data_IF_369411252002
#
_entry.id   IF_369411252002
#
_cell.length_a   1.000
_cell.length_b   1.000
_cell.length_c   1.000
_cell.angle_alpha   90.00
_cell.angle_beta   90.00
_cell.angle_gamma   90.00
#
_symmetry.space_group_name_H-M   'P 1'
#
loop_
_entity.id
_entity.type
_entity.pdbx_description
1 polymer ?
#
# COMPACT_ATOMS: atom_id res chain seq x y z
N UNK A 1 -17.19 20.82 -0.07
CA UNK A 1 -17.45 20.98 1.44
C UNK A 1 -16.51 22.28 1.92
N UNK A 2 -17.31 23.36 2.67
CA UNK A 2 -17.02 24.30 3.19
C UNK A 2 -16.79 23.45 4.84
N UNK A 3 -15.73 23.53 5.19
CA UNK A 3 -15.39 23.07 6.59
C UNK A 3 -15.42 24.68 7.68
N UNK A 4 -15.93 24.18 8.66
CA UNK A 4 -16.64 25.06 9.57
C UNK A 4 -15.79 26.19 10.01
N UNK A 5 -14.36 26.26 9.54
CA UNK A 5 -13.21 27.43 10.13
C UNK A 5 -12.40 28.35 9.12
N UNK A 6 -12.64 27.95 7.96
CA UNK A 6 -11.87 28.54 6.78
C UNK A 6 -11.02 28.64 6.76
N UNK A 7 -10.37 27.68 7.27
CA UNK A 7 -8.74 27.76 7.24
C UNK A 7 -8.40 26.72 6.43
N UNK A 8 -7.91 27.62 5.22
CA UNK A 8 -7.21 27.21 4.10
C UNK A 8 -5.75 26.99 4.94
N UNK A 9 -5.16 25.73 4.67
CA UNK A 9 -3.69 25.27 5.24
C UNK A 9 -2.81 25.67 4.01
N UNK A 10 -2.31 26.52 4.13
CA UNK A 10 -1.44 27.10 3.00
C UNK A 10 -0.36 25.86 3.01
N UNK A 11 -0.66 24.83 1.97
CA UNK A 11 0.61 23.76 1.69
C UNK A 11 1.82 24.74 1.18
N UNK A 12 3.25 25.91 1.97
CA UNK A 12 3.84 25.64 1.41
C UNK A 12 4.56 24.47 0.49
N UNK A 13 4.78 24.98 -1.02
CA UNK A 13 5.34 23.79 -1.83
C UNK A 13 6.84 23.72 -1.43
N UNK A 14 7.35 23.35 -0.76
CA UNK A 14 8.30 22.36 -0.39
C UNK A 14 9.00 21.28 -1.65
N UNK A 15 9.05 22.27 -2.49
CA UNK A 15 9.95 21.15 -4.20
C UNK A 15 11.17 21.21 -3.15
N UNK A 16 11.35 19.63 -2.64
CA UNK A 16 12.43 19.54 -2.01
C UNK A 16 12.64 18.25 -2.67
N UNK A 17 14.24 18.31 -3.35
CA UNK A 17 14.81 16.81 -3.95
C UNK A 17 15.45 15.54 -3.10
N UNK A 18 14.53 15.43 -2.09
CA UNK A 18 15.16 15.01 -0.94
C UNK A 18 14.27 13.09 -0.16
N UNK A 19 13.96 12.94 -1.33
CA UNK A 19 12.95 11.26 -1.24
C UNK A 19 13.84 10.76 -1.76
N UNK A 20 14.97 10.53 -1.27
CA UNK A 20 16.49 9.93 -1.22
C UNK A 20 16.80 9.02 0.41
N UNK A 21 15.81 8.99 1.12
CA UNK A 21 15.39 8.62 2.43
C UNK A 21 14.76 7.82 2.90
N UNK A 22 13.40 8.57 2.31
CA UNK A 22 12.15 7.85 2.70
C UNK A 22 11.43 6.33 2.56
N UNK A 23 10.72 5.82 3.07
CA UNK A 23 10.25 4.87 3.46
C UNK A 23 9.18 4.19 2.31
N UNK A 24 9.39 3.51 1.36
CA UNK A 24 8.32 3.28 0.47
C UNK A 24 7.05 3.32 0.99
N UNK A 25 6.43 3.24 2.50
CA UNK A 25 5.21 3.13 2.90
C UNK A 25 5.07 4.87 3.09
N UNK A 26 6.40 5.74 3.42
CA UNK A 26 5.90 7.41 3.82
C UNK A 26 5.96 8.16 2.32
N UNK A 27 6.11 7.28 0.91
CA UNK A 27 5.94 7.89 -0.22
C UNK A 27 4.75 7.34 -0.87
N UNK A 28 3.97 6.66 -0.68
CA UNK A 28 2.63 6.23 -0.83
C UNK A 28 1.53 6.66 -0.07
N UNK A 29 2.19 6.66 1.28
CA UNK A 29 1.02 7.46 2.73
C UNK A 29 1.22 8.99 1.96
N UNK A 30 1.79 9.81 1.58
CA UNK A 30 1.99 11.22 0.68
C UNK A 30 1.28 10.96 -0.89
N UNK A 31 1.76 10.05 -1.24
CA UNK A 31 0.36 9.92 -2.27
C UNK A 31 -1.08 9.76 -2.01
N UNK A 32 -1.16 8.92 -1.26
CA UNK A 32 -2.50 8.85 -0.77
C UNK A 32 -3.48 9.66 -0.10
N UNK A 33 -2.33 10.82 0.61
CA UNK A 33 -2.84 12.56 0.87
C UNK A 33 -3.04 13.12 -0.31
N UNK A 34 -2.52 13.19 -1.07
CA UNK A 34 -2.59 13.68 -2.21
C UNK A 34 -3.91 13.66 -3.08
N UNK A 35 -4.15 11.96 -2.94
CA UNK A 35 -5.32 11.79 -3.77
C UNK A 35 -6.91 11.68 -3.18
N UNK A 36 -6.51 11.89 -1.49
CA UNK A 36 -7.71 12.62 -0.82
C UNK A 36 -7.78 14.57 -0.62
N UNK A 37 -6.77 14.92 -0.75
CA UNK A 37 -7.21 16.50 -0.62
C UNK A 37 -7.28 16.88 -1.71
N UNK A 38 -7.42 16.05 -3.13
CA UNK A 38 -7.72 16.74 -4.61
C UNK A 38 -9.11 15.43 -4.31
N UNK A 39 -9.69 15.17 -4.14
CA UNK A 39 -11.05 14.43 -4.40
C UNK A 39 -10.58 13.35 -5.45
N UNK A 40 -9.58 12.76 -5.39
CA UNK A 40 -9.12 11.50 -6.28
C UNK A 40 -9.61 9.94 -6.01
N UNK A 41 -9.08 9.78 -4.92
CA UNK A 41 -9.54 8.38 -4.05
C UNK A 41 -9.41 9.28 -2.70
N UNK A 42 -10.23 7.44 -1.87
CA UNK A 42 -10.30 7.47 -0.58
C UNK A 42 -9.24 6.47 0.17
N UNK A 43 -8.03 6.63 0.13
CA UNK A 43 -7.21 5.28 0.31
C UNK A 43 -6.34 5.80 1.85
N UNK A 44 -6.47 5.46 2.75
CA UNK A 44 -5.83 5.24 3.59
C UNK A 44 -4.46 4.31 4.35
N UNK A 45 -3.51 4.68 4.99
CA UNK A 45 -2.63 3.27 5.53
C UNK A 45 -4.04 2.84 6.92
N UNK A 46 -3.74 1.27 6.95
CA UNK A 46 -4.57 0.86 8.45
C UNK A 46 -3.73 1.04 9.44
N UNK A 47 -4.52 1.64 10.55
CA UNK A 47 -3.48 1.48 12.26
C UNK A 47 -2.99 0.02 12.07
N UNK A 48 -2.06 0.21 13.01
CA UNK A 48 -1.16 -1.32 13.76
C UNK A 48 -2.41 -1.70 14.78
N UNK A 49 -2.73 -2.93 14.75
CA UNK A 49 -3.60 -3.23 16.14
C UNK A 49 -3.11 -3.47 17.16
N UNK A 50 -3.48 -2.64 17.96
CA UNK A 50 -3.00 -2.86 19.60
C UNK A 50 -3.75 -4.00 20.28
N UNK A 51 -3.34 -4.84 21.16
CA UNK A 51 -3.93 -5.60 22.16
C UNK A 51 -4.00 -4.74 23.49
N UNK A 52 -5.03 -4.00 24.14
CA UNK A 52 -4.83 -3.48 25.14
C UNK A 52 -4.70 -4.14 26.57
N UNK A 53 -3.69 -4.61 27.28
CA UNK A 53 -3.63 -5.23 28.51
C UNK A 53 -3.77 -4.39 29.66
N UNK A 54 -3.21 -3.13 30.06
CA UNK A 54 -3.94 -2.24 31.35
C UNK A 54 -3.84 -1.21 30.51
N UNK A 55 -4.80 -0.37 31.37
CA UNK A 55 -5.41 1.32 30.97
C UNK A 55 -5.66 2.14 32.40
N UNK A 56 -4.78 3.30 32.17
CA UNK A 56 -4.87 3.86 33.26
C UNK A 56 -5.61 5.07 33.00
N UNK A 57 -6.46 5.40 34.20
CA UNK A 57 -7.38 6.54 34.26
C UNK A 57 -7.00 7.83 34.57
N UNK A 58 -6.96 8.95 34.11
CA UNK A 58 -6.59 10.44 34.37
C UNK A 58 -7.56 11.65 34.25
N UNK A 59 -7.06 12.69 35.23
CA UNK A 59 -8.29 13.69 34.71
C UNK A 59 -8.26 14.22 33.37
N UNK A 60 -6.97 13.49 32.32
CA UNK A 60 -6.71 14.30 31.30
C UNK A 60 -7.52 13.17 30.35
N UNK A 61 -8.18 12.26 30.49
CA UNK A 61 -8.38 11.07 29.99
C UNK A 61 -7.84 9.56 30.09
N UNK A 62 -8.08 9.03 29.13
CA UNK A 62 -8.08 7.73 29.26
C UNK A 62 -6.54 6.94 28.14
N UNK A 63 -5.50 6.78 29.21
CA UNK A 63 -4.08 6.34 28.39
C UNK A 63 -3.65 5.00 28.37
N UNK A 64 -3.64 4.30 27.70
CA UNK A 64 -2.55 2.66 27.30
C UNK A 64 -1.81 2.89 28.28
N UNK A 65 -1.69 2.00 29.28
CA UNK A 65 -0.25 1.67 30.18
C UNK A 65 0.32 0.82 29.71
N UNK A 66 -0.46 -0.34 29.06
CA UNK A 66 0.28 -1.44 29.03
C UNK A 66 -0.03 -1.96 27.63
N UNK A 67 0.38 -2.39 26.81
CA UNK A 67 -0.19 -2.92 25.35
C UNK A 67 0.73 -3.74 24.32
N UNK A 68 0.29 -4.59 23.62
CA UNK A 68 1.36 -5.72 22.57
C UNK A 68 0.64 -5.41 21.41
N UNK A 69 1.56 -5.70 19.98
CA UNK A 69 1.26 -5.01 18.77
C UNK A 69 0.43 -6.85 18.32
N UNK A 70 -0.74 -6.56 17.76
CA UNK A 70 -1.65 -8.16 17.37
C UNK A 70 -0.83 -8.37 16.00
N UNK A 71 -0.82 -9.76 15.87
CA UNK A 71 -0.59 -10.01 14.44
C UNK A 71 -1.26 -9.54 13.24
N UNK A 72 -0.75 -8.54 12.62
CA UNK A 72 -1.44 -7.97 11.38
C UNK A 72 -2.08 -8.81 10.87
N UNK A 73 -3.21 -9.14 10.35
CA UNK A 73 -4.11 -10.10 9.52
C UNK A 73 -4.37 -9.56 8.18
N UNK A 74 -4.01 -8.63 7.62
CA UNK A 74 -4.43 -7.61 6.51
C UNK A 74 -3.31 -7.53 5.95
N UNK A 75 -3.44 -6.21 4.61
CA UNK A 75 -2.70 -5.29 3.70
C UNK A 75 -2.50 -4.45 4.35
N UNK A 76 -1.26 -3.23 3.98
CA UNK A 76 -1.10 -1.81 5.22
C UNK A 76 -2.37 -1.22 4.48
N UNK A 77 -2.68 -0.94 3.43
CA UNK A 77 -3.22 -0.04 2.72
C UNK A 77 -4.57 -0.77 2.40
N UNK A 78 -5.65 0.55 2.50
CA UNK A 78 -6.83 -0.15 1.93
C UNK A 78 -7.97 1.33 2.15
N UNK A 79 -9.25 0.84 0.81
CA UNK A 79 -9.70 2.34 0.25
C UNK A 79 -10.57 2.12 -0.89
N UNK A 80 -11.27 3.48 -1.09
CA UNK A 80 -12.30 3.37 -2.55
C UNK A 80 -11.67 3.96 -3.54
N UNK A 81 -12.03 3.74 -4.46
CA UNK A 81 -11.10 4.56 -6.00
C UNK A 81 -12.64 4.04 -6.98
N UNK A 82 -13.38 5.19 -7.41
CA UNK A 82 -14.05 4.74 -8.42
C UNK A 82 -15.64 3.65 -7.77
N UNK A 83 -15.76 3.58 -6.88
CA UNK A 83 -16.88 2.76 -6.51
C UNK A 83 -16.23 1.29 -6.01
N UNK A 84 -14.82 1.07 -6.56
CA UNK A 84 -13.83 -0.44 -6.02
C UNK A 84 -13.38 -0.39 -4.81
N UNK A 85 -13.46 -1.04 -4.19
CA UNK A 85 -12.67 -1.71 -2.86
C UNK A 85 -11.22 -1.95 -3.42
N UNK A 86 -10.53 -1.11 -3.14
CA UNK A 86 -8.54 -1.10 -2.95
C UNK A 86 -8.17 -1.77 -1.84
N UNK A 87 -7.39 -2.81 -2.33
CA UNK A 87 -6.25 -3.06 -1.08
C UNK A 87 -4.88 -3.50 -1.70
N UNK A 88 -4.42 -3.30 -0.92
CA UNK A 88 -2.66 -3.07 -0.89
C UNK A 88 -1.34 -3.39 0.01
N UNK A 89 -0.30 -3.71 0.04
CA UNK A 89 0.79 -3.90 0.67
C UNK A 89 2.24 -3.06 0.16
N UNK A 90 3.16 -2.60 0.81
CA UNK A 90 4.28 -2.36 0.97
C UNK A 90 5.44 -3.23 0.54
N UNK A 91 6.04 -3.37 0.07
CA UNK A 91 7.23 -4.52 0.05
C UNK A 91 8.59 -3.64 -0.57
N UNK A 92 9.55 -4.06 0.12
CA UNK A 92 10.60 -3.41 -0.10
C UNK A 92 11.71 -4.98 -0.21
N UNK A 93 13.04 -5.03 -1.09
CA UNK A 93 13.73 -6.07 -1.11
C UNK A 93 14.98 -5.35 -1.82
N UNK A 94 16.13 -5.75 -0.90
CA UNK A 94 17.82 -5.58 -1.70
C UNK A 94 17.96 -6.45 -2.25
N UNK A 95 17.27 -7.54 -2.33
CA UNK A 95 18.08 -9.18 -3.19
C UNK A 95 17.45 -8.44 -4.51
N UNK A 96 18.79 -8.27 -5.75
CA UNK A 96 18.87 -7.64 -7.34
C UNK A 96 18.15 -8.60 -8.05
N UNK A 97 18.14 -10.03 -8.05
CA UNK A 97 17.53 -11.14 -9.13
C UNK A 97 16.10 -11.65 -8.91
N UNK A 98 15.60 -11.10 -7.15
CA UNK A 98 14.32 -11.79 -7.20
C UNK A 98 13.79 -10.89 -5.99
N UNK A 99 12.97 -11.52 -6.11
CA UNK A 99 11.65 -10.67 -4.69
C UNK A 99 11.33 -12.26 -4.73
N UNK A 100 11.86 -12.46 -2.64
CA UNK A 100 11.32 -13.70 -1.90
C UNK A 100 10.23 -13.42 -1.68
N UNK A 101 9.32 -14.64 -2.00
CA UNK A 101 7.56 -14.65 -1.72
C UNK A 101 7.91 -14.67 -0.09
N UNK A 102 8.37 -15.22 0.81
CA UNK A 102 8.58 -15.13 2.13
C UNK A 102 8.12 -13.79 2.81
N UNK A 103 8.63 -12.69 1.38
CA UNK A 103 8.14 -11.25 2.03
C UNK A 103 6.66 -11.04 1.96
N UNK A 104 5.54 -11.64 1.69
CA UNK A 104 4.31 -11.55 1.32
C UNK A 104 3.53 -12.63 2.85
N UNK A 105 3.62 -12.84 3.64
CA UNK A 105 3.08 -13.96 4.74
C UNK A 105 1.76 -14.74 4.31
N UNK A 106 1.68 -16.06 5.32
CA UNK A 106 1.13 -16.71 4.29
C UNK A 106 -0.52 -15.93 4.60
N UNK A 107 -1.01 -15.67 5.49
CA UNK A 107 -2.01 -14.86 5.97
C UNK A 107 -2.59 -13.64 5.51
N UNK A 108 -1.00 -13.16 4.74
CA UNK A 108 -1.37 -11.92 3.41
C UNK A 108 -1.85 -12.38 2.27
N UNK A 109 -1.17 -14.00 1.84
CA UNK A 109 -1.79 -14.28 0.63
C UNK A 109 -3.10 -14.94 0.28
N UNK A 110 -3.56 -15.34 1.72
CA UNK A 110 -4.85 -15.96 1.68
C UNK A 110 -5.72 -14.92 1.99
N UNK A 111 -5.58 -13.42 1.99
CA UNK A 111 -6.06 -12.18 2.01
C UNK A 111 -6.46 -11.67 0.74
N UNK A 112 -5.08 -11.59 -0.21
CA UNK A 112 -5.14 -11.29 -1.40
C UNK A 112 -6.03 -12.21 -2.15
N UNK A 113 -6.12 -13.68 -1.96
CA UNK A 113 -6.93 -14.55 -2.54
C UNK A 113 -8.24 -13.96 -2.49
N UNK A 114 -8.72 -14.06 -0.98
CA UNK A 114 -10.49 -13.57 -0.68
C UNK A 114 -10.71 -12.20 -1.39
N UNK A 115 -9.82 -11.36 -1.14
CA UNK A 115 -9.83 -9.90 -1.94
C UNK A 115 -10.39 -9.65 -3.32
N UNK A 116 -9.73 -10.64 -4.08
CA UNK A 116 -9.61 -10.71 -5.49
C UNK A 116 -10.75 -11.66 -5.63
N UNK A 117 -11.23 -13.07 -4.96
CA UNK A 117 -12.45 -14.00 -4.97
C UNK A 117 -13.93 -13.03 -5.12
N UNK A 118 -13.74 -11.72 -4.19
CA UNK A 118 -14.94 -11.28 -4.16
C UNK A 118 -14.82 -9.93 -4.80
N UNK A 119 -14.22 -9.57 -5.50
CA UNK A 119 -14.25 -8.72 -6.75
C UNK A 119 -13.59 -7.37 -6.50
N UNK A 120 -12.85 -7.18 -5.36
CA UNK A 120 -11.94 -6.19 -4.69
C UNK A 120 -10.59 -6.09 -5.66
N UNK A 121 -10.14 -5.19 -5.94
CA UNK A 121 -8.59 -4.77 -6.52
C UNK A 121 -7.70 -4.76 -5.34
N UNK A 122 -6.72 -6.21 -5.51
CA UNK A 122 -5.84 -6.41 -4.97
C UNK A 122 -4.03 -6.23 -5.36
N UNK A 123 -3.25 -5.57 -4.70
CA UNK A 123 -1.95 -5.74 -5.22
C UNK A 123 -0.83 -5.52 -4.85
N UNK A 124 0.62 -5.60 -4.84
CA UNK A 124 1.57 -4.94 -3.97
C UNK A 124 2.37 -4.26 -5.12
N UNK A 125 2.56 -3.27 -4.21
CA UNK A 125 3.86 -2.28 -4.73
C UNK A 125 5.43 -2.91 -4.16
N UNK A 126 6.00 -3.28 -4.81
CA UNK A 126 7.27 -3.64 -4.43
C UNK A 126 8.28 -2.69 -4.92
N UNK A 127 9.33 -2.42 -4.39
CA UNK A 127 10.19 -1.71 -4.45
C UNK A 127 12.01 -2.80 -4.64
N UNK A 128 12.13 -2.93 -5.75
CA UNK A 128 13.52 -3.57 -5.74
C UNK A 128 14.55 -2.82 -7.17
N UNK A 129 15.45 -3.10 -7.17
CA UNK A 129 16.71 -2.55 -7.88
C UNK A 129 16.43 -1.03 -8.28
N UNK A 130 15.86 -0.19 -7.07
CA UNK A 130 15.49 1.82 -6.90
C UNK A 130 13.94 1.49 -7.91
N UNK A 131 13.63 1.04 -8.35
CA UNK A 131 12.27 0.69 -9.08
C UNK A 131 11.24 0.41 -8.27
N UNK A 132 10.26 0.83 -8.86
CA UNK A 132 8.63 0.60 -8.41
C UNK A 132 7.72 -0.92 -8.94
N UNK A 133 7.27 -1.39 -8.89
CA UNK A 133 6.66 -2.08 -9.49
C UNK A 133 5.02 -2.18 -9.01
N UNK A 134 3.74 -2.09 -9.47
CA UNK A 134 2.69 -2.74 -9.43
C UNK A 134 2.55 -4.46 -9.96
N UNK A 135 2.57 -4.86 -9.39
CA UNK A 135 2.29 -6.27 -9.23
C UNK A 135 0.68 -6.90 -9.18
N UNK A 136 -0.39 -7.25 -9.72
CA UNK A 136 -1.49 -7.17 -10.10
C UNK A 136 -1.60 -8.77 -8.54
N UNK A 137 -2.64 -8.77 -7.43
CA UNK A 137 -3.08 -9.95 -6.78
C UNK A 137 -3.37 -11.34 -7.72
N UNK A 138 -4.40 -10.75 -9.19
CA UNK A 138 -4.17 -11.85 -9.92
C UNK A 138 -3.20 -12.38 -10.58
N UNK A 139 -2.19 -11.68 -11.03
CA UNK A 139 -1.24 -12.19 -11.23
C UNK A 139 -0.04 -12.45 -10.37
N UNK A 140 0.61 -12.44 -9.29
CA UNK A 140 0.67 -12.81 -8.37
C UNK A 140 0.35 -14.01 -7.83
N UNK A 141 -0.91 -14.47 -7.64
CA UNK A 141 -1.65 -15.64 -7.63
C UNK A 141 -1.08 -16.80 -8.19
N UNK A 142 -1.69 -16.25 -9.76
CA UNK A 142 -1.29 -17.26 -10.72
C UNK A 142 0.16 -17.71 -10.99
N UNK A 143 1.36 -16.99 -10.03
CA UNK A 143 2.88 -16.70 -10.42
C UNK A 143 2.69 -17.86 -9.12
N UNK A 144 2.16 -18.12 -8.17
CA UNK A 144 2.00 -19.18 -7.04
C UNK A 144 1.73 -19.98 -7.58
N UNK A 145 0.48 -19.98 -8.08
CA UNK A 145 -0.32 -21.70 -8.44
C UNK A 145 0.83 -22.35 -9.77
N UNK A 146 1.45 -21.47 -10.43
CA UNK A 146 1.80 -22.07 -11.67
C UNK A 146 3.79 -22.85 -11.72
N UNK A 147 3.82 -22.26 -10.31
CA UNK A 147 5.15 -21.75 -10.18
C UNK A 147 5.67 -22.49 -8.63
N UNK A 148 6.60 -23.24 -8.35
CA UNK A 148 7.15 -24.41 -7.54
C UNK A 148 8.69 -23.35 -6.74
N UNK A 149 8.72 -21.97 -7.41
CA UNK A 149 9.53 -21.61 -6.73
C UNK A 149 9.33 -20.70 -5.70
N UNK A 150 10.29 -19.96 -4.87
CA UNK A 150 9.85 -19.59 -3.60
C UNK A 150 10.79 -18.00 -3.51
N UNK A 151 10.83 -17.85 -4.99
CA UNK A 151 10.69 -16.36 -5.14
C UNK A 151 10.65 -15.85 -6.66
N UNK A 152 9.99 -14.84 -6.33
CA UNK A 152 9.61 -14.16 -8.11
C UNK A 152 10.88 -13.18 -9.17
N UNK A 153 11.37 -14.17 -10.06
CA UNK A 153 12.26 -13.25 -10.80
C UNK A 153 11.99 -12.32 -11.10
N UNK A 154 13.11 -10.93 -10.88
CA UNK A 154 13.29 -9.77 -11.75
C UNK A 154 12.76 -9.83 -12.66
N UNK A 155 13.44 -10.61 -14.17
CA UNK A 155 12.89 -10.29 -15.47
C UNK A 155 11.16 -10.36 -15.37
N UNK A 156 10.46 -11.74 -14.44
CA UNK A 156 9.01 -11.55 -14.45
C UNK A 156 8.47 -10.39 -14.03
N UNK A 157 8.83 -9.41 -12.80
CA UNK A 157 8.47 -8.70 -12.53
C UNK A 157 8.36 -7.46 -13.57
N UNK A 158 9.18 -7.81 -14.18
CA UNK A 158 9.47 -6.61 -16.07
C UNK A 158 8.29 -6.92 -16.46
N UNK A 159 8.25 -8.22 -16.95
CA UNK A 159 7.48 -8.68 -17.99
C UNK A 159 5.93 -8.70 -17.71
N UNK A 160 5.50 -8.53 -16.02
CA UNK A 160 4.17 -9.49 -15.37
C UNK A 160 3.74 -7.95 -14.51
N UNK A 161 4.72 -6.76 -13.93
CA UNK A 161 4.15 -6.13 -13.41
C UNK A 161 4.46 -4.66 -13.61
N UNK A 162 3.92 -3.86 -13.15
CA UNK A 162 3.67 -2.35 -13.83
C UNK A 162 4.66 -1.70 -13.58
N UNK A 163 5.60 -0.69 -14.02
CA UNK A 163 6.68 -0.06 -12.94
C UNK A 163 6.11 1.26 -13.15
N UNK A 164 6.32 1.97 -11.64
CA UNK A 164 5.50 3.05 -11.30
C UNK A 164 6.71 3.98 -11.51
N UNK A 165 6.62 5.14 -12.53
CA UNK A 165 7.66 5.90 -11.84
C UNK A 165 7.44 7.25 -10.88
N UNK A 166 8.30 7.46 -9.90
CA UNK A 166 8.03 8.70 -9.05
C UNK A 166 8.21 9.84 -9.58
N UNK A 167 6.88 10.57 -9.19
CA UNK A 167 7.11 12.46 -9.75
C UNK A 167 6.86 12.77 -8.56
N UNK A 168 6.52 14.24 -8.80
CA UNK A 168 6.69 15.32 -7.42
C UNK A 168 5.51 15.10 -6.64
N UNK A 169 4.30 14.38 -7.66
CA UNK A 169 3.20 13.85 -6.92
C UNK A 169 3.21 12.27 -5.94
N UNK A 170 4.15 11.72 -6.07
CA UNK A 170 4.65 10.84 -5.75
C UNK A 170 4.10 9.56 -6.85
N UNK A 171 4.39 8.45 -6.21
CA UNK A 171 3.75 7.10 -6.87
C UNK A 171 2.23 7.36 -7.40
N UNK A 172 2.20 7.30 -8.93
CA UNK A 172 0.82 7.40 -9.66
C UNK A 172 0.28 6.01 -9.57
N UNK A 173 0.15 4.99 -8.52
CA UNK A 173 -0.43 4.12 -8.88
C UNK A 173 -1.83 3.76 -9.33
N UNK A 174 -3.07 4.82 -9.45
CA UNK A 174 -3.97 4.22 -9.94
C UNK A 174 -4.27 4.79 -11.66
N UNK A 175 -3.41 5.45 -11.66
CA UNK A 175 -3.11 5.40 -13.23
C UNK A 175 -3.07 3.92 -14.20
N UNK A 176 -2.80 3.19 -13.15
CA UNK A 176 -2.03 1.73 -13.61
C UNK A 176 -3.73 0.81 -13.43
N UNK A 177 -4.34 1.46 -12.08
CA UNK A 177 -5.34 0.81 -11.59
C UNK A 177 -6.42 1.39 -13.12
N UNK A 178 -6.53 2.15 -13.50
CA UNK A 178 -7.50 2.86 -14.17
C UNK A 178 -7.54 2.09 -15.42
N UNK A 179 -6.29 1.25 -16.30
CA UNK A 179 -6.21 0.72 -17.36
C UNK A 179 -5.81 -0.96 -16.79
N UNK A 180 -6.37 -1.55 -16.18
CA UNK A 180 -6.64 -2.88 -15.36
C UNK A 180 -8.09 -2.53 -15.49
N UNK A 181 -8.73 -1.94 -14.96
CA UNK A 181 -10.02 -1.65 -14.69
C UNK A 181 -11.10 -1.19 -16.42
N UNK A 182 -10.34 -1.04 -17.41
CA UNK A 182 -10.60 -1.07 -18.57
C UNK A 182 -10.57 -1.99 -18.85
N UNK A 183 -9.75 -3.04 -18.72
CA UNK A 183 -9.06 -4.36 -19.30
C UNK A 183 -10.30 -5.55 -19.06
N UNK A 184 -10.97 -5.09 -17.57
CA UNK A 184 -11.87 -6.33 -16.99
C UNK A 184 -13.08 -6.33 -17.53
#
# INVERSE_FOLDING_TARGET
MLYPNNIKKDYQKTTTYSNRGMDLEDIIESTNEYYRDNDIAYIYKKPTPIGVTKVAYSNKGKRIQDGYYKSPSTLDFNGLYKGYYIEFDAKVTENKTSFPISNVHPHQIKHIYNINKHGGIVFLIIMMNNKYFLLMGTTFLAFLNNNERKSIPYKYLEENAYEIKLSLKGLDYLKIIDQFMEDR
#
